data_IF_769705708786
#
_entry.id   IF_769705708786
#
_cell.length_a   1.000
_cell.length_b   1.000
_cell.length_c   1.000
_cell.angle_alpha   90.00
_cell.angle_beta   90.00
_cell.angle_gamma   90.00
#
_symmetry.space_group_name_H-M   'P 1'
#
loop_
_entity.id
_entity.type
_entity.pdbx_description
1 polymer ?
#
# COMPACT_ATOMS: atom_id res chain seq x y z
N UNK A 1 -13.81 13.95 -19.32
CA UNK A 1 -12.93 12.59 -19.00
C UNK A 1 -11.56 12.95 -19.66
N UNK A 2 -10.76 12.74 -19.10
CA UNK A 2 -9.42 12.71 -19.10
C UNK A 2 -8.46 11.18 -19.34
N UNK A 3 -8.48 10.74 -20.35
CA UNK A 3 -7.84 9.41 -21.02
C UNK A 3 -6.54 9.43 -20.56
N UNK A 4 -5.86 8.97 -19.84
CA UNK A 4 -4.42 8.73 -19.60
C UNK A 4 -3.42 7.98 -20.83
N UNK A 5 -2.99 8.13 -21.68
CA UNK A 5 -2.16 7.76 -22.80
C UNK A 5 -1.48 6.63 -21.76
N UNK A 6 -1.94 5.42 -21.88
CA UNK A 6 -1.21 4.67 -20.83
C UNK A 6 0.18 4.79 -20.61
N UNK A 7 0.62 4.72 -19.64
CA UNK A 7 2.33 5.38 -18.87
C UNK A 7 2.53 4.39 -18.03
N UNK A 8 1.83 3.23 -17.66
CA UNK A 8 2.04 2.77 -16.33
C UNK A 8 1.13 3.73 -15.45
N UNK A 9 1.24 2.56 -14.00
CA UNK A 9 0.23 2.70 -13.13
C UNK A 9 0.52 3.60 -11.97
N UNK A 10 2.08 4.17 -12.15
CA UNK A 10 2.35 5.27 -11.34
C UNK A 10 2.29 6.80 -12.27
N UNK A 11 2.14 6.71 -13.34
CA UNK A 11 2.14 7.54 -13.87
C UNK A 11 0.49 8.16 -14.06
N UNK A 12 -0.08 7.41 -14.28
CA UNK A 12 -1.37 7.42 -13.66
C UNK A 12 -2.23 7.93 -12.60
N UNK A 13 -1.58 7.27 -11.40
CA UNK A 13 -1.87 7.97 -10.78
C UNK A 13 -1.70 8.79 -9.69
N UNK A 14 -0.20 9.53 -10.11
CA UNK A 14 0.17 10.48 -11.01
C UNK A 14 -0.43 12.11 -11.00
N UNK A 15 -0.74 11.60 -12.56
CA UNK A 15 -1.89 12.07 -13.28
C UNK A 15 -2.69 12.64 -12.35
N UNK A 16 -3.77 11.65 -12.00
CA UNK A 16 -4.59 11.61 -11.23
C UNK A 16 -4.57 12.61 -10.14
N UNK A 17 -3.76 12.13 -9.14
CA UNK A 17 -2.96 13.11 -8.11
C UNK A 17 -2.99 14.88 -8.31
N UNK A 18 -2.84 15.01 -9.96
CA UNK A 18 -2.09 16.30 -10.14
C UNK A 18 -3.37 17.35 -10.26
N UNK A 19 -5.06 16.59 -10.26
CA UNK A 19 -6.12 17.14 -11.45
C UNK A 19 -6.67 17.96 -9.57
N UNK A 20 -5.69 16.95 -8.26
CA UNK A 20 -6.41 16.94 -7.29
C UNK A 20 -6.67 18.47 -6.73
N UNK A 21 -7.83 19.07 -6.52
CA UNK A 21 -7.75 20.56 -5.32
C UNK A 21 -7.90 20.82 -4.13
N UNK A 22 -8.56 19.63 -3.45
CA UNK A 22 -8.53 19.15 -2.18
C UNK A 22 -7.31 18.82 -1.72
N UNK A 23 -7.56 19.20 -0.06
CA UNK A 23 -6.21 18.68 0.99
C UNK A 23 -6.13 17.58 1.51
N UNK A 24 -6.86 16.52 0.70
CA UNK A 24 -6.88 14.90 0.89
C UNK A 24 -7.38 14.40 0.13
N UNK A 25 -6.85 13.49 -0.71
CA UNK A 25 -7.10 12.96 -1.59
C UNK A 25 -6.98 11.16 -1.27
N UNK A 26 -7.93 10.41 -1.62
CA UNK A 26 -7.56 8.74 -2.26
C UNK A 26 -7.71 8.19 -3.55
N UNK A 27 -6.49 7.22 -4.10
CA UNK A 27 -6.49 6.98 -5.30
C UNK A 27 -7.32 5.45 -4.96
N UNK A 28 -8.57 5.99 -5.24
CA UNK A 28 -9.49 4.78 -5.65
C UNK A 28 -9.10 3.86 -6.95
N UNK A 29 -8.98 2.81 -6.55
CA UNK A 29 -9.01 1.89 -7.67
C UNK A 29 -10.68 1.17 -8.04
N UNK A 30 -10.60 1.19 -9.48
CA UNK A 30 -12.03 0.92 -10.13
C UNK A 30 -12.61 -0.72 -10.02
N UNK A 31 -12.19 -1.43 -9.27
CA UNK A 31 -12.56 -2.67 -8.91
C UNK A 31 -12.32 -3.28 -7.37
N UNK A 32 -12.26 -1.99 -6.54
CA UNK A 32 -12.72 -1.76 -4.95
C UNK A 32 -13.78 -1.53 -4.69
N UNK A 33 -14.26 -2.22 -3.53
CA UNK A 33 -15.54 -0.95 -2.86
C UNK A 33 -15.69 -0.57 -1.53
N UNK A 34 -15.64 0.76 -1.50
CA UNK A 34 -15.43 1.56 -0.08
C UNK A 34 -17.00 0.97 0.53
N UNK A 35 -16.50 0.90 1.77
CA UNK A 35 -17.99 1.18 2.74
C UNK A 35 -18.56 2.50 2.89
N UNK A 36 -19.86 2.57 3.22
CA UNK A 36 -20.29 4.07 3.40
C UNK A 36 -19.35 5.24 3.98
N UNK A 37 -18.45 4.67 5.00
CA UNK A 37 -18.43 5.07 6.63
C UNK A 37 -16.67 5.49 5.99
N UNK A 38 -16.68 4.82 4.88
CA UNK A 38 -14.49 5.10 4.95
C UNK A 38 -14.31 6.12 4.77
N UNK A 39 -14.94 7.38 4.23
CA UNK A 39 -14.10 8.75 4.62
C UNK A 39 -14.87 9.23 5.53
N UNK A 40 -15.52 9.16 6.49
CA UNK A 40 -15.84 9.76 7.94
C UNK A 40 -15.00 9.16 8.76
N UNK A 41 -14.67 7.49 8.85
CA UNK A 41 -13.82 6.83 10.18
C UNK A 41 -12.41 7.74 9.76
N UNK A 42 -12.00 7.71 7.89
CA UNK A 42 -10.18 7.96 7.85
C UNK A 42 -10.23 9.52 8.89
N UNK A 43 -11.18 10.51 8.01
CA UNK A 43 -11.18 12.15 8.07
C UNK A 43 -11.10 12.10 9.57
N UNK A 44 -11.93 11.01 10.75
CA UNK A 44 -12.49 11.53 12.00
C UNK A 44 -11.08 11.59 12.47
N UNK A 45 -10.08 10.36 12.20
CA UNK A 45 -8.59 10.37 12.33
C UNK A 45 -7.80 10.98 12.27
N UNK A 46 -7.69 11.72 10.95
CA UNK A 46 -6.60 12.83 10.54
C UNK A 46 -6.53 13.46 11.39
N UNK A 47 -5.16 14.19 12.04
CA UNK A 47 -4.68 15.31 11.95
C UNK A 47 -3.64 15.81 11.55
N UNK A 48 -3.26 17.48 12.18
CA UNK A 48 -2.46 18.26 11.24
C UNK A 48 -1.16 17.41 11.07
N UNK A 49 -0.92 16.69 11.83
CA UNK A 49 0.08 15.57 11.86
C UNK A 49 0.19 14.59 11.14
N UNK A 50 -0.99 14.36 10.83
CA UNK A 50 -0.90 12.83 9.78
C UNK A 50 -0.26 13.37 8.52
N UNK A 51 0.47 11.97 8.06
CA UNK A 51 1.05 11.90 6.16
C UNK A 51 0.14 11.56 5.53
N UNK A 52 -0.40 10.53 6.01
CA UNK A 52 -1.50 8.97 5.33
C UNK A 52 -2.01 8.95 6.65
N UNK A 53 -3.43 8.41 6.13
CA UNK A 53 -4.29 7.42 6.99
C UNK A 53 -5.13 6.44 6.26
N UNK A 54 -4.69 5.23 6.98
CA UNK A 54 -5.18 4.06 6.22
C UNK A 54 -6.26 3.21 7.27
N UNK A 55 -7.13 2.15 6.24
CA UNK A 55 -7.83 1.36 7.14
C UNK A 55 -7.42 0.03 6.82
N UNK A 56 -7.66 -1.26 7.61
CA UNK A 56 -7.30 -2.56 7.37
C UNK A 56 -8.80 -2.95 6.32
N UNK A 57 -8.44 -3.77 5.70
CA UNK A 57 -9.61 -4.12 3.89
C UNK A 57 -9.61 -5.84 4.16
N UNK A 58 -10.59 -6.23 3.65
CA UNK A 58 -11.47 -7.40 3.32
C UNK A 58 -11.16 -7.93 1.92
N UNK A 59 -10.76 -8.73 1.60
CA UNK A 59 -10.10 -10.00 0.38
C UNK A 59 -11.97 -10.17 0.40
N UNK A 60 -12.21 -9.98 -1.13
CA UNK A 60 -13.75 -10.46 -1.47
C UNK A 60 -13.47 -11.07 -3.00
N UNK A 61 -13.68 -12.68 -3.18
CA UNK A 61 -13.79 -13.05 -4.48
C UNK A 61 -15.21 -13.33 -4.82
N UNK A 62 -15.88 -13.15 -6.24
CA UNK A 62 -17.07 -13.11 -6.58
C UNK A 62 -18.15 -12.59 -5.71
N UNK A 63 -18.28 -11.99 -4.74
CA UNK A 63 -18.98 -11.21 -3.89
C UNK A 63 -18.92 -11.63 -2.52
N UNK A 64 -18.43 -12.69 -2.41
CA UNK A 64 -18.30 -13.45 -0.87
C UNK A 64 -16.78 -13.39 -0.65
N UNK A 65 -16.79 -12.85 0.66
CA UNK A 65 -15.70 -12.26 1.69
C UNK A 65 -14.74 -13.96 1.76
N UNK A 66 -13.00 -13.42 1.75
CA UNK A 66 -12.21 -14.58 1.85
C UNK A 66 -12.05 -14.77 3.05
N UNK A 67 -12.34 -15.88 3.56
CA UNK A 67 -11.32 -16.19 5.15
C UNK A 67 -9.65 -15.44 5.01
N UNK A 68 -9.59 -15.06 5.94
CA UNK A 68 -8.45 -14.61 6.47
C UNK A 68 -7.20 -15.33 6.69
N UNK A 69 -6.30 -15.33 5.67
CA UNK A 69 -5.02 -15.91 4.89
C UNK A 69 -4.17 -15.81 6.37
N UNK A 70 -3.11 -16.43 6.57
CA UNK A 70 -2.23 -16.51 6.92
C UNK A 70 -1.06 -15.30 6.78
N UNK A 71 -0.77 -14.81 5.62
CA UNK A 71 -0.32 -13.69 4.83
C UNK A 71 -1.40 -12.47 5.44
N UNK A 72 -2.46 -12.32 5.40
CA UNK A 72 -2.91 -11.34 6.02
C UNK A 72 -3.48 -10.49 7.21
N UNK A 73 -3.11 -11.96 8.17
CA UNK A 73 -3.22 -11.81 9.40
C UNK A 73 -1.54 -11.20 9.86
N UNK A 74 -0.58 -11.21 9.05
CA UNK A 74 0.91 -10.67 9.61
C UNK A 74 0.68 -9.51 9.06
N UNK A 75 -0.15 -8.60 8.09
CA UNK A 75 -0.36 -7.96 7.06
C UNK A 75 -0.51 -7.15 8.41
N UNK A 76 -2.22 -7.48 9.06
CA UNK A 76 -3.01 -7.05 10.09
C UNK A 76 -1.92 -6.85 11.34
N UNK A 77 -1.20 -7.45 11.82
CA UNK A 77 -0.04 -7.52 12.85
C UNK A 77 0.62 -6.26 13.01
N UNK A 78 1.68 -6.66 11.22
CA UNK A 78 2.06 -5.29 11.22
C UNK A 78 1.87 -4.16 11.30
N UNK A 79 0.46 -3.35 10.36
CA UNK A 79 -0.39 -2.39 10.69
C UNK A 79 -0.61 -2.01 12.12
N UNK A 80 -1.23 -2.92 13.15
CA UNK A 80 -1.32 -2.55 14.40
C UNK A 80 0.15 -2.55 14.92
N UNK A 81 0.80 -2.92 15.09
CA UNK A 81 2.56 -2.81 15.33
C UNK A 81 2.96 -1.29 14.92
N UNK A 82 2.76 -1.28 13.59
CA UNK A 82 3.05 0.59 13.06
C UNK A 82 2.28 1.21 13.86
N UNK A 83 1.13 1.50 14.45
CA UNK A 83 -0.02 2.20 14.86
C UNK A 83 0.38 2.22 16.30
N UNK A 84 1.29 1.47 17.02
CA UNK A 84 2.19 1.77 18.11
C UNK A 84 2.33 3.15 18.43
N UNK A 85 3.27 3.31 17.45
CA UNK A 85 4.34 4.78 17.50
C UNK A 85 4.48 5.13 15.96
N UNK A 86 3.38 5.64 15.61
CA UNK A 86 2.50 6.56 14.10
C UNK A 86 3.78 7.89 14.04
N UNK A 87 4.23 8.10 15.07
CA UNK A 87 5.05 9.24 14.76
C UNK A 87 6.49 8.90 14.34
N UNK A 88 7.05 8.07 15.06
CA UNK A 88 8.78 7.88 15.03
C UNK A 88 9.34 6.98 13.40
N UNK A 89 9.52 7.80 12.44
CA UNK A 89 9.93 7.02 11.66
C UNK A 89 11.09 6.26 12.00
N UNK A 90 11.89 6.03 12.71
CA UNK A 90 12.39 4.47 12.63
C UNK A 90 11.75 3.03 12.83
N UNK A 91 10.50 3.27 13.30
CA UNK A 91 9.40 2.51 14.22
C UNK A 91 8.92 2.10 12.73
N UNK A 92 8.08 3.00 11.90
CA UNK A 92 7.80 2.93 10.65
C UNK A 92 8.77 2.22 9.70
N UNK A 93 9.48 2.95 9.69
CA UNK A 93 10.86 2.05 8.86
C UNK A 93 11.39 0.76 8.98
N UNK A 94 11.01 0.41 10.25
CA UNK A 94 11.33 -0.93 11.13
C UNK A 94 10.23 -2.25 10.31
N UNK A 95 8.96 -1.78 10.29
CA UNK A 95 7.82 -2.28 10.20
C UNK A 95 8.01 -2.58 8.63
N UNK A 96 8.08 -1.48 7.58
CA UNK A 96 8.13 -2.03 6.67
C UNK A 96 9.38 -2.18 5.78
N UNK A 97 10.55 -2.87 6.95
CA UNK A 97 11.45 -3.20 6.54
C UNK A 97 11.50 -5.13 6.01
N UNK A 98 9.96 -5.46 6.91
CA UNK A 98 9.84 -6.70 6.74
C UNK A 98 8.90 -7.17 5.60
N UNK A 99 7.86 -6.21 4.46
CA UNK A 99 7.56 -6.20 3.70
C UNK A 99 6.64 -5.23 3.68
N UNK A 100 5.27 -4.94 3.00
CA UNK A 100 4.47 -3.75 2.54
C UNK A 100 3.11 -4.67 3.14
N UNK A 101 2.27 -3.95 4.41
CA UNK A 101 0.97 -4.32 4.83
C UNK A 101 0.41 -3.27 4.69
N UNK A 102 0.63 -2.16 4.00
CA UNK A 102 -0.54 -0.96 3.75
C UNK A 102 -1.16 -1.27 2.04
N UNK A 103 -2.53 -1.51 2.16
CA UNK A 103 -3.19 -1.42 0.31
C UNK A 103 -2.66 -0.10 0.34
N UNK A 104 -2.45 -0.04 -1.13
CA UNK A 104 -2.83 1.29 -1.39
C UNK A 104 -3.98 2.09 -1.74
N UNK A 105 -5.01 1.19 -1.96
CA UNK A 105 -6.59 1.81 -1.87
C UNK A 105 -7.14 2.04 -0.65
N UNK A 106 -6.69 1.74 0.19
CA UNK A 106 -6.87 1.97 1.06
C UNK A 106 -6.26 3.10 2.32
N UNK A 107 -5.37 4.12 1.28
CA UNK A 107 -5.13 5.02 1.74
C UNK A 107 -5.31 6.76 1.49
N UNK A 108 -5.86 6.93 2.43
CA UNK A 108 -5.69 9.03 2.30
C UNK A 108 -4.86 9.43 2.67
N UNK A 109 -4.37 10.42 1.83
CA UNK A 109 -3.14 11.64 1.36
C UNK A 109 -3.85 12.69 1.51
N UNK A 110 -2.55 13.48 3.02
CA UNK A 110 -2.51 14.91 3.17
C UNK A 110 -1.88 15.30 2.08
N UNK A 111 -2.27 15.98 1.01
CA UNK A 111 -1.39 16.39 -0.14
C UNK A 111 -0.71 18.18 1.02
N UNK A 112 -1.40 18.64 1.61
CA UNK A 112 -0.96 19.68 2.32
C UNK A 112 0.62 19.40 2.74
N UNK A 113 0.83 17.87 3.78
CA UNK A 113 1.89 17.84 3.71
C UNK A 113 2.66 17.13 2.79
N UNK A 114 2.20 16.10 1.81
CA UNK A 114 3.03 15.91 0.87
C UNK A 114 2.75 16.29 -0.29
N UNK A 115 2.70 17.22 -0.76
CA UNK A 115 3.08 18.56 -1.40
C UNK A 115 4.02 18.51 -2.74
N UNK A 116 4.89 18.08 -2.40
CA UNK A 116 5.94 17.16 -3.36
C UNK A 116 5.85 15.99 -3.56
N UNK A 117 4.93 14.99 -3.21
CA UNK A 117 4.92 13.45 -3.33
C UNK A 117 4.44 13.28 -4.44
N UNK A 118 5.25 12.39 -4.94
CA UNK A 118 4.85 11.26 -6.26
C UNK A 118 5.15 10.20 -6.09
N UNK A 119 4.29 9.30 -7.16
CA UNK A 119 4.50 7.91 -7.34
C UNK A 119 5.92 7.69 -7.96
N UNK A 120 7.04 6.55 -7.96
CA UNK A 120 8.03 6.15 -8.95
C UNK A 120 7.20 5.79 -10.29
N UNK A 121 7.40 6.51 -11.17
CA UNK A 121 7.33 5.94 -12.54
C UNK A 121 7.68 4.60 -13.19
N UNK A 122 8.87 4.54 -12.97
CA UNK A 122 9.48 3.44 -12.76
C UNK A 122 9.41 1.74 -12.45
N UNK A 123 8.89 1.96 -11.58
CA UNK A 123 8.53 0.67 -10.46
C UNK A 123 6.63 -0.09 -11.02
N UNK A 124 7.13 -0.95 -11.23
CA UNK A 124 5.46 -1.37 -12.02
C UNK A 124 4.50 -2.14 -10.60
N UNK A 125 5.38 -2.94 -9.79
CA UNK A 125 4.37 -3.67 -8.59
C UNK A 125 4.58 -3.43 -7.17
N UNK A 126 5.86 -2.42 -7.01
CA UNK A 126 6.09 -2.28 -5.57
C UNK A 126 6.01 -0.72 -5.07
N UNK A 127 5.34 -0.08 -6.50
CA UNK A 127 5.69 1.69 -6.12
C UNK A 127 4.56 1.77 -5.06
N UNK A 128 3.77 1.56 -4.57
CA UNK A 128 3.24 1.45 -3.26
C UNK A 128 4.23 1.45 -1.97
N UNK A 129 4.66 0.22 -2.06
CA UNK A 129 5.59 -0.09 -1.11
C UNK A 129 7.22 1.12 -0.76
N UNK A 130 7.40 1.71 -2.17
CA UNK A 130 8.28 2.24 -2.50
C UNK A 130 7.41 4.30 -1.80
N UNK A 131 6.64 4.29 -1.95
CA UNK A 131 5.75 5.21 -1.48
C UNK A 131 5.61 5.53 -0.30
N UNK A 132 5.33 4.38 0.46
CA UNK A 132 5.36 4.17 1.82
C UNK A 132 6.75 4.69 2.60
N UNK A 133 7.60 3.69 1.90
CA UNK A 133 9.28 4.18 2.56
C UNK A 133 9.42 5.76 2.38
N UNK A 134 8.93 6.15 1.31
CA UNK A 134 9.05 7.75 1.19
C UNK A 134 8.61 8.61 1.63
N UNK A 135 7.61 8.24 2.07
CA UNK A 135 6.58 9.54 3.23
C UNK A 135 6.94 9.03 4.71
N UNK A 136 7.45 7.80 4.80
CA UNK A 136 8.08 7.31 6.10
C UNK A 136 9.48 8.32 6.73
N UNK A 137 10.28 8.55 5.68
CA UNK A 137 11.27 9.70 5.89
C UNK A 137 10.17 11.08 6.27
N UNK A 138 9.08 11.65 6.06
CA UNK A 138 9.14 12.79 6.47
C UNK A 138 8.15 12.68 8.09
N UNK A 139 8.40 13.73 8.47
CA UNK A 139 7.79 14.56 9.72
C UNK A 139 6.27 14.51 9.71
N UNK A 140 5.66 13.49 10.85
CA UNK A 140 4.42 13.51 10.93
C UNK A 140 4.10 11.59 11.27
N UNK A 141 2.85 11.90 11.05
CA UNK A 141 1.95 9.83 11.17
C UNK A 141 1.77 9.04 10.32
N UNK A 142 1.65 8.19 10.67
CA UNK A 142 1.25 7.22 9.85
C UNK A 142 -0.34 6.93 10.94
N UNK A 143 -1.44 7.31 10.32
CA UNK A 143 -2.68 6.83 11.15
C UNK A 143 -3.56 6.03 10.44
N UNK A 144 -3.41 4.87 11.36
CA UNK A 144 -4.37 3.50 11.22
C UNK A 144 -5.45 3.55 12.04
N UNK A 145 -6.43 3.60 10.96
CA UNK A 145 -7.87 3.02 11.66
C UNK A 145 -8.32 1.35 11.44
N UNK A 146 -8.13 0.94 12.87
CA UNK A 146 -8.02 -0.69 12.90
C UNK A 146 -9.53 -1.26 12.59
N UNK A 147 -10.10 -1.24 11.37
CA UNK A 147 -11.64 -1.63 11.13
C UNK A 147 -11.49 -1.48 9.62
N UNK A 148 -12.14 -2.66 8.81
CA UNK A 148 -12.13 -2.92 7.99
C UNK A 148 -12.74 -2.00 6.88
N UNK A 149 -12.47 -1.41 6.45
CA UNK A 149 -13.39 -0.36 5.41
C UNK A 149 -13.46 0.09 3.88
N UNK A 150 -12.96 -1.20 3.39
CA UNK A 150 -12.88 -1.60 2.05
C UNK A 150 -12.80 -2.68 1.88
N UNK A 151 -13.49 -3.06 0.61
CA UNK A 151 -13.33 -4.65 0.03
C UNK A 151 -12.23 -4.91 -1.22
N UNK A 152 -11.55 -5.47 -1.16
CA UNK A 152 -10.40 -5.41 -2.10
C UNK A 152 -10.64 -6.52 -3.19
N UNK A 153 -11.24 -6.41 -4.20
CA UNK A 153 -11.94 -7.99 -5.60
C UNK A 153 -10.67 -8.71 -5.74
N UNK A 154 -10.83 -9.76 -5.56
CA UNK A 154 -9.89 -11.03 -6.68
C UNK A 154 -10.30 -10.83 -7.81
N UNK A 155 -9.84 -10.65 -8.65
CA UNK A 155 -10.84 -11.24 -10.43
C UNK A 155 -9.20 -12.60 -10.67
N UNK A 156 -9.89 -13.31 -11.57
CA UNK A 156 -9.29 -14.41 -12.43
C UNK A 156 -8.24 -14.15 -13.35
N UNK A 157 -8.49 -12.67 -14.00
CA UNK A 157 -7.81 -12.61 -15.28
C UNK A 157 -6.28 -12.35 -14.67
N UNK A 158 -6.12 -11.54 -13.32
CA UNK A 158 -5.24 -11.14 -12.71
C UNK A 158 -4.04 -12.63 -12.76
N UNK A 159 -4.69 -13.92 -12.56
CA UNK A 159 -3.80 -14.85 -12.63
C UNK A 159 -3.13 -15.58 -14.02
N UNK A 160 -3.51 -15.09 -15.22
CA UNK A 160 -3.28 -15.39 -16.64
C UNK A 160 -1.61 -14.54 -17.00
N UNK A 161 -1.28 -13.35 -16.46
CA UNK A 161 -0.37 -12.75 -16.06
C UNK A 161 0.92 -12.53 -15.82
N UNK A 162 0.75 -13.64 -14.63
CA UNK A 162 1.60 -13.99 -13.49
C UNK A 162 3.02 -14.23 -13.97
N UNK A 163 3.77 -14.71 -14.83
CA UNK A 163 4.68 -15.52 -15.06
C UNK A 163 5.73 -13.94 -15.15
N UNK A 164 5.77 -13.06 -15.80
CA UNK A 164 6.40 -12.02 -16.20
C UNK A 164 6.47 -10.79 -15.12
N UNK A 165 5.17 -10.75 -14.51
CA UNK A 165 4.86 -9.64 -13.14
C UNK A 165 5.50 -10.47 -12.45
N UNK A 166 5.71 -11.97 -11.94
CA UNK A 166 6.36 -12.41 -11.04
C UNK A 166 7.63 -12.18 -10.97
N UNK A 167 8.33 -12.26 -11.99
CA UNK A 167 9.91 -12.01 -12.16
C UNK A 167 10.01 -10.18 -11.69
N UNK A 168 9.27 -9.36 -12.05
CA UNK A 168 9.17 -8.21 -11.79
C UNK A 168 8.83 -7.78 -10.75
N UNK A 169 8.00 -8.41 -9.90
CA UNK A 169 7.74 -8.38 -8.57
C UNK A 169 8.85 -9.08 -7.74
N UNK A 170 9.83 -9.81 -8.14
CA UNK A 170 10.69 -10.50 -7.19
C UNK A 170 11.91 -9.37 -7.09
N UNK A 171 11.91 -8.85 -8.50
CA UNK A 171 13.28 -8.08 -8.73
C UNK A 171 13.03 -6.40 -7.85
N UNK A 172 11.54 -6.37 -7.90
CA UNK A 172 11.41 -4.81 -7.13
C UNK A 172 11.32 -5.33 -5.97
N UNK A 173 10.77 -6.19 -5.08
CA UNK A 173 10.55 -6.74 -3.76
C UNK A 173 12.23 -7.01 -3.51
N UNK A 174 13.10 -7.23 -3.95
CA UNK A 174 14.62 -7.57 -3.72
C UNK A 174 15.12 -5.71 -3.78
N UNK A 175 14.57 -5.17 -4.62
CA UNK A 175 14.97 -3.49 -4.41
C UNK A 175 14.74 -3.03 -3.29
N UNK A 176 13.77 -3.23 -3.10
CA UNK A 176 12.79 -2.59 -1.64
C UNK A 176 13.44 -3.78 -0.13
N UNK A 177 13.68 -4.24 -0.36
CA UNK A 177 14.22 -4.57 0.62
C UNK A 177 15.59 -4.23 0.71
N UNK A 178 16.35 -3.98 -0.33
CA UNK A 178 18.09 -3.48 -0.27
C UNK A 178 18.07 -1.96 0.07
N UNK A 179 16.72 -1.39 0.05
CA UNK A 179 16.83 -0.12 1.29
C UNK A 179 16.85 0.07 2.89
N UNK A 180 16.59 -1.27 3.34
CA UNK A 180 16.75 -1.18 4.76
C UNK A 180 17.42 -2.28 5.37
N UNK A 181 17.79 -3.44 4.49
CA UNK A 181 18.65 -4.60 4.56
C UNK A 181 20.25 -4.09 3.75
N UNK A 182 21.21 -5.23 4.31
CA UNK A 182 22.31 -5.57 3.90
C UNK A 182 21.89 -7.11 2.85
N UNK A 183 22.72 -7.22 1.87
CA UNK A 183 21.86 -8.05 0.41
C UNK A 183 22.07 -9.68 0.82
N UNK A 184 22.76 -10.06 2.19
CA UNK A 184 22.45 -11.47 2.52
C UNK A 184 21.03 -11.91 3.69
N UNK A 185 21.21 -10.16 3.80
CA UNK A 185 19.26 -10.39 4.88
C UNK A 185 18.41 -9.89 3.38
N UNK A 186 18.49 -9.58 3.08
CA UNK A 186 17.68 -8.72 2.12
C UNK A 186 17.09 -10.34 0.84
N UNK A 187 18.13 -11.18 0.57
CA UNK A 187 18.00 -12.56 0.16
C UNK A 187 17.30 -13.69 0.78
N UNK A 188 17.66 -13.44 1.59
CA UNK A 188 16.85 -14.58 2.95
C UNK A 188 15.49 -14.05 3.14
N UNK A 189 15.54 -12.83 3.48
CA UNK A 189 14.08 -12.32 3.73
C UNK A 189 12.81 -12.41 2.10
N UNK A 190 13.07 -11.94 0.94
CA UNK A 190 13.10 -12.12 -0.04
C UNK A 190 12.73 -13.68 -0.47
N UNK A 191 13.24 -14.66 -0.07
CA UNK A 191 13.26 -16.14 -0.36
C UNK A 191 12.06 -16.96 0.46
N UNK A 192 11.93 -15.99 1.42
CA UNK A 192 10.88 -16.17 2.32
C UNK A 192 9.32 -15.73 2.08
N UNK A 193 9.39 -14.80 1.78
CA UNK A 193 8.50 -13.88 0.82
C UNK A 193 7.39 -14.33 -0.29
N UNK A 194 8.58 -15.03 -1.46
CA UNK A 194 8.25 -15.69 -2.19
C UNK A 194 7.50 -17.20 -2.07
N UNK A 195 7.70 -17.82 -1.41
CA UNK A 195 7.63 -19.11 -0.69
C UNK A 195 5.95 -18.52 0.26
N UNK A 196 6.19 -17.52 0.73
CA UNK A 196 4.31 -17.70 1.63
C UNK A 196 3.32 -17.35 0.40
N UNK A 197 3.65 -16.50 -0.72
CA UNK A 197 2.81 -16.52 -1.99
C UNK A 197 2.33 -17.27 -3.17
N UNK A 198 3.35 -18.00 -2.67
CA UNK A 198 3.30 -19.68 -3.16
C UNK A 198 2.28 -20.36 -2.47
N UNK A 199 2.36 -19.86 -1.43
CA UNK A 199 1.09 -21.31 -0.44
C UNK A 199 -0.06 -20.31 -0.66
N UNK A 200 -0.33 -19.23 -1.19
CA UNK A 200 -1.29 -18.53 -0.71
C UNK A 200 -2.64 -18.43 -2.08
N UNK A 201 -1.84 -19.45 -3.09
CA UNK A 201 -2.54 -19.60 -4.34
C UNK A 201 -2.99 -21.14 -4.29
#
# INVERSE_FOLDING_TARGET
>A
MHTAQGGGIGKDWNLALSFVTTPYATIAHQDDIYLPDYCEKIMSQMTEETLIAYSDYQEVKEGVAIPLTSNLKIKQLMLRTMAMFPKWKFWRNRVLAFGNPISCPAVTYNLKKLNDFKFNEEMKVSLDWFAWYQIAQKNGSFTFVDERLMYHRIHEESETTNSIENNIRTKEDYEMYLLFWPKFIAKFLLSYYVKSQETNN
#
